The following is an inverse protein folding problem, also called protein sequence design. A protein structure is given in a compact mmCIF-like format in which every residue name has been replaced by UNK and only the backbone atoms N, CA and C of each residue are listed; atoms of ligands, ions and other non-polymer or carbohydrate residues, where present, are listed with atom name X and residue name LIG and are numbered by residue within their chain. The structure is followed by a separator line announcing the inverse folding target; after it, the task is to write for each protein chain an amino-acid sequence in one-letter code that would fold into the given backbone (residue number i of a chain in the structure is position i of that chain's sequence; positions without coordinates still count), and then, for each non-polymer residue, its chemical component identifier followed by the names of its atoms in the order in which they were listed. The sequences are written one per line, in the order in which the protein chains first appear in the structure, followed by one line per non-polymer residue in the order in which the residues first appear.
data_IF_704670130716
#
_entry.id   IF_704670130716
#
_cell.length_a   1.000
_cell.length_b   1.000
_cell.length_c   1.000
_cell.angle_alpha   90.00
_cell.angle_beta   90.00
_cell.angle_gamma   90.00
#
_symmetry.space_group_name_H-M   'P 1'
#
loop_
_entity.id
_entity.type
_entity.pdbx_description
1 polymer ?
#
# COMPACT_ATOMS: atom_id res chain seq x y z
N UNK A 1 13.68 -48.03 88.35
CA UNK A 1 13.80 -46.86 88.30
C UNK A 1 13.83 -46.86 86.34
N UNK A 2 12.39 -46.20 86.36
CA UNK A 2 11.74 -46.01 84.72
C UNK A 2 11.89 -44.69 84.19
N UNK A 3 12.84 -44.49 83.49
CA UNK A 3 12.64 -43.48 82.26
C UNK A 3 11.99 -43.08 81.53
N UNK A 4 11.29 -42.10 81.54
CA UNK A 4 10.39 -41.94 80.90
C UNK A 4 10.88 -40.79 79.40
N UNK A 5 11.19 -41.11 78.27
CA UNK A 5 11.56 -40.04 76.50
C UNK A 5 10.25 -39.60 77.04
N UNK A 6 10.43 -37.92 76.72
CA UNK A 6 9.32 -37.28 76.30
C UNK A 6 9.94 -36.29 74.84
N UNK A 7 8.87 -37.30 73.64
CA UNK A 7 9.13 -37.13 72.55
C UNK A 7 8.47 -35.39 72.05
N UNK A 8 9.43 -34.57 71.72
CA UNK A 8 8.93 -33.25 71.03
C UNK A 8 8.64 -33.15 69.61
N UNK A 9 7.13 -33.10 69.30
CA UNK A 9 7.11 -33.06 67.70
C UNK A 9 7.06 -31.55 67.11
N UNK A 10 8.18 -31.19 66.56
CA UNK A 10 8.37 -30.20 65.90
C UNK A 10 7.30 -29.94 64.74
N UNK A 11 5.96 -29.04 64.88
CA UNK A 11 5.21 -29.06 63.63
C UNK A 11 6.24 -27.63 62.91
N UNK A 12 6.32 -27.80 61.87
CA UNK A 12 6.78 -27.13 60.54
C UNK A 12 5.57 -26.76 59.70
N UNK A 13 4.99 -25.58 59.86
CA UNK A 13 4.22 -25.11 59.22
C UNK A 13 4.65 -24.46 57.88
N UNK A 14 4.35 -25.39 56.34
CA UNK A 14 4.91 -24.84 55.65
C UNK A 14 3.64 -23.69 54.61
N UNK A 15 3.96 -22.76 54.86
CA UNK A 15 3.05 -21.69 54.62
C UNK A 15 3.75 -21.33 52.20
N UNK A 16 2.65 -22.34 52.14
CA UNK A 16 2.73 -22.03 50.83
C UNK A 16 2.08 -20.24 50.45
N UNK A 17 3.07 -19.87 49.61
CA UNK A 17 3.16 -18.55 49.07
C UNK A 17 2.62 -18.93 47.49
N UNK A 18 1.60 -18.60 47.22
CA UNK A 18 0.82 -18.77 45.96
C UNK A 18 1.52 -16.90 45.53
N UNK A 19 2.18 -17.54 44.37
CA UNK A 19 2.40 -16.35 43.28
C UNK A 19 1.44 -16.47 42.30
N UNK A 20 0.52 -15.67 42.63
CA UNK A 20 -0.53 -15.04 41.80
C UNK A 20 -0.06 -14.63 40.31
N UNK A 21 0.03 -14.74 39.24
CA UNK A 21 0.39 -14.47 37.68
C UNK A 21 -0.30 -13.04 37.74
N UNK A 22 0.47 -11.94 37.34
CA UNK A 22 -0.52 -10.54 37.26
C UNK A 22 -1.50 -11.27 36.12
N UNK A 23 -2.59 -10.22 36.28
CA UNK A 23 -3.09 -10.47 35.24
C UNK A 23 -2.88 -9.94 33.88
N UNK A 24 -3.47 -10.69 32.73
CA UNK A 24 -3.38 -10.50 31.28
C UNK A 24 -3.36 -8.50 31.08
N UNK A 25 -2.75 -7.90 30.84
CA UNK A 25 -2.70 -6.29 30.59
C UNK A 25 -4.29 -6.16 30.00
N UNK A 26 -5.33 -5.66 30.16
CA UNK A 26 -6.35 -5.11 28.71
C UNK A 26 -5.69 -5.06 27.59
N UNK A 27 -6.72 -5.35 26.54
CA UNK A 27 -6.77 -4.64 25.47
C UNK A 27 -6.29 -3.29 25.33
N UNK A 28 -5.20 -2.55 24.09
CA UNK A 28 -5.40 -1.52 24.24
C UNK A 28 -7.19 -0.91 23.54
N UNK A 29 -7.01 0.35 24.28
CA UNK A 29 -8.42 1.09 23.49
C UNK A 29 -8.70 1.20 22.14
N UNK A 30 -9.77 1.19 21.55
CA UNK A 30 -9.43 1.15 19.61
C UNK A 30 -8.91 2.68 19.63
N UNK A 31 -8.27 2.98 18.26
CA UNK A 31 -7.61 4.53 18.31
C UNK A 31 -8.93 5.05 17.17
N UNK A 32 -9.46 6.25 17.54
CA UNK A 32 -10.33 6.94 17.21
C UNK A 32 -9.94 7.02 15.83
N UNK A 33 -11.06 6.83 14.82
CA UNK A 33 -10.95 6.26 12.87
C UNK A 33 -10.54 8.34 12.81
N UNK A 34 -9.77 8.11 11.43
CA UNK A 34 -9.23 9.56 11.25
C UNK A 34 -9.82 9.49 9.88
N UNK A 35 -10.33 8.53 9.38
CA UNK A 35 -10.85 8.42 8.00
C UNK A 35 -12.18 9.62 7.48
N UNK A 36 -11.72 10.17 6.50
CA UNK A 36 -12.68 11.34 6.30
C UNK A 36 -14.20 10.99 5.70
N UNK A 37 -15.08 11.60 5.03
CA UNK A 37 -16.31 11.49 4.88
C UNK A 37 -16.54 10.95 3.67
N UNK A 38 -15.64 11.10 2.44
CA UNK A 38 -15.38 10.22 1.20
C UNK A 38 -14.99 9.11 1.11
N UNK A 39 -14.52 8.27 2.44
CA UNK A 39 -14.00 7.17 2.45
C UNK A 39 -14.88 5.97 2.74
N UNK A 40 -15.28 5.02 2.28
CA UNK A 40 -16.51 3.80 2.46
C UNK A 40 -15.63 2.81 2.38
N UNK A 41 -15.41 1.53 3.12
CA UNK A 41 -15.29 0.45 3.90
C UNK A 41 -16.68 -0.46 2.93
N UNK A 42 -16.09 -1.41 1.98
CA UNK A 42 -17.28 -1.86 1.08
C UNK A 42 -17.64 -3.19 1.58
N UNK A 43 -18.69 -3.37 2.00
CA UNK A 43 -19.91 -4.43 2.82
C UNK A 43 -19.73 -5.43 1.96
N UNK A 44 -19.78 -5.38 0.84
CA UNK A 44 -19.25 -6.58 -0.33
C UNK A 44 -17.91 -7.12 -0.52
N UNK A 45 -17.15 -8.13 -0.11
CA UNK A 45 -16.12 -8.98 -0.46
C UNK A 45 -16.02 -9.20 -1.75
N UNK A 46 -14.82 -8.92 -2.49
CA UNK A 46 -14.06 -9.62 -3.81
C UNK A 46 -13.98 -10.94 -3.73
N UNK A 47 -14.35 -12.16 -4.52
CA UNK A 47 -13.70 -13.46 -4.62
C UNK A 47 -12.61 -12.93 -5.36
N UNK A 48 -11.11 -13.67 -4.63
CA UNK A 48 -10.05 -13.75 -5.99
C UNK A 48 -9.74 -15.15 -6.51
N UNK A 49 -10.20 -15.08 -7.52
CA UNK A 49 -9.84 -17.00 -8.39
C UNK A 49 -8.78 -17.34 -8.38
N UNK A 50 -8.52 -18.39 -7.83
CA UNK A 50 -7.68 -19.05 -8.19
C UNK A 50 -6.87 -18.89 -6.75
N UNK A 51 -7.10 -17.98 -6.00
CA UNK A 51 -6.83 -18.09 -4.72
C UNK A 51 -7.60 -18.33 -3.27
N UNK A 52 -8.63 -18.94 -3.79
CA UNK A 52 -9.88 -18.72 -2.76
C UNK A 52 -10.19 -18.51 -1.92
N UNK A 53 -9.83 -16.89 -1.73
CA UNK A 53 -10.12 -16.05 -0.64
C UNK A 53 -11.09 -14.73 -1.50
N UNK A 54 -11.47 -14.45 -0.21
CA UNK A 54 -11.83 -13.26 -0.38
C UNK A 54 -11.29 -11.54 -0.28
N UNK A 55 -11.59 -10.66 -0.83
CA UNK A 55 -10.87 -9.29 -0.36
C UNK A 55 -11.48 -8.31 -0.15
N UNK A 56 -11.86 -7.62 0.83
CA UNK A 56 -11.90 -6.27 1.13
C UNK A 56 -11.51 -5.19 0.55
N UNK A 57 -12.42 -4.21 -0.02
CA UNK A 57 -12.08 -2.72 -0.83
C UNK A 57 -11.96 -1.60 0.54
N UNK A 58 -11.60 -0.74 -0.12
CA UNK A 58 -11.85 0.57 0.97
C UNK A 58 -11.91 1.91 -0.21
N UNK A 59 -12.85 2.32 -0.49
CA UNK A 59 -12.83 3.48 -1.59
C UNK A 59 -12.98 4.86 -1.30
N UNK A 60 -12.19 5.88 -1.51
CA UNK A 60 -12.55 7.25 -1.14
C UNK A 60 -12.94 7.40 -2.97
N UNK A 61 -14.18 8.17 -2.52
CA UNK A 61 -15.31 9.46 -3.52
C UNK A 61 -15.22 10.91 -3.01
N UNK A 62 -14.46 11.40 -4.21
CA UNK A 62 -14.17 12.99 -3.83
C UNK A 62 -15.38 14.04 -3.63
N UNK A 63 -14.97 14.82 -3.36
CA UNK A 63 -16.15 15.87 -2.69
C UNK A 63 -17.16 16.40 -3.94
N UNK A 64 -16.54 16.32 -5.04
CA UNK A 64 -17.94 16.68 -5.89
C UNK A 64 -18.31 15.71 -6.70
N UNK A 65 -18.16 13.97 -5.75
CA UNK A 65 -19.13 12.89 -6.62
C UNK A 65 -20.72 12.71 -6.37
N UNK A 66 -21.04 13.38 -5.56
CA UNK A 66 -22.53 13.37 -5.44
C UNK A 66 -23.05 14.43 -5.79
N UNK A 67 -22.47 15.64 -6.16
CA UNK A 67 -23.36 16.53 -6.82
C UNK A 67 -22.80 16.80 -8.60
N UNK A 68 -21.93 16.40 -8.99
CA UNK A 68 -21.67 16.15 -10.57
C UNK A 68 -21.86 14.72 -11.18
N UNK A 69 -23.02 14.76 -11.44
CA UNK A 69 -23.38 13.68 -11.74
C UNK A 69 -23.07 12.77 -13.05
N UNK A 70 -22.24 13.77 -13.87
CA UNK A 70 -21.94 13.44 -15.41
C UNK A 70 -20.46 13.20 -15.08
N UNK A 71 -19.84 13.64 -14.67
CA UNK A 71 -18.17 13.83 -14.39
C UNK A 71 -17.98 12.56 -14.38
N UNK A 72 -16.54 12.10 -15.29
CA UNK A 72 -15.75 10.93 -15.13
C UNK A 72 -14.32 11.24 -13.94
N UNK A 73 -14.04 10.46 -13.13
CA UNK A 73 -12.72 10.90 -12.57
C UNK A 73 -11.76 9.42 -12.99
N UNK A 74 -10.32 10.03 -13.01
CA UNK A 74 -9.42 9.11 -13.02
C UNK A 74 -9.32 7.91 -11.73
N UNK A 75 -8.86 7.19 -11.27
CA UNK A 75 -9.39 5.89 -10.53
C UNK A 75 -7.39 5.64 -10.11
N UNK A 76 -7.27 5.23 -9.23
CA UNK A 76 -6.05 4.90 -8.22
C UNK A 76 -6.65 3.95 -7.63
N UNK A 77 -5.33 2.32 -8.26
CA UNK A 77 -5.29 1.62 -7.74
C UNK A 77 -4.54 1.13 -6.72
N UNK A 78 -5.17 1.24 -5.35
CA UNK A 78 -3.75 1.15 -4.28
C UNK A 78 -4.10 -0.51 -3.60
N UNK A 79 -2.76 -0.50 -3.08
CA UNK A 79 -2.31 -1.68 -1.97
C UNK A 79 -1.76 -1.77 -0.55
N UNK A 80 -2.35 -2.15 0.02
CA UNK A 80 -2.11 -2.14 1.64
C UNK A 80 -3.22 -0.95 2.82
N UNK A 81 -4.75 -1.17 1.87
CA UNK A 81 -5.76 -0.26 2.14
C UNK A 81 -6.32 0.08 3.31
N UNK A 82 -5.50 -0.97 4.03
CA UNK A 82 -5.85 -0.43 5.85
C UNK A 82 -4.73 0.78 6.48
N UNK A 83 -3.79 0.65 5.85
CA UNK A 83 -2.76 1.81 6.01
C UNK A 83 -3.20 3.23 5.52
N UNK A 84 -4.05 3.29 4.72
CA UNK A 84 -4.49 4.86 3.23
C UNK A 84 -5.48 5.62 3.90
N UNK A 85 -6.14 5.65 4.77
CA UNK A 85 -7.37 6.77 4.68
C UNK A 85 -7.84 6.69 6.65
N UNK A 86 -7.32 5.62 7.46
CA UNK A 86 -7.35 5.70 8.55
C UNK A 86 -6.30 5.23 9.16
N UNK A 87 -6.40 5.77 10.68
CA UNK A 87 -4.78 5.55 11.58
C UNK A 87 -5.62 4.69 12.41
N UNK A 88 -6.74 4.40 12.57
CA UNK A 88 -7.17 3.07 13.46
C UNK A 88 -7.49 2.04 12.71
N UNK A 89 -7.50 1.76 12.01
CA UNK A 89 -6.89 0.18 10.56
C UNK A 89 -5.64 0.48 10.49
N UNK A 90 -4.50 1.17 10.80
CA UNK A 90 -3.24 1.11 10.21
C UNK A 90 -2.48 0.41 11.03
N UNK A 91 -1.11 0.01 10.71
CA UNK A 91 -0.40 -0.93 11.43
C UNK A 91 0.66 -0.15 12.19
N UNK A 92 0.65 1.00 11.07
CA UNK A 92 2.42 1.70 11.62
C UNK A 92 2.06 3.04 10.91
N UNK A 93 0.86 3.50 11.32
CA UNK A 93 0.77 5.04 10.53
C UNK A 93 -0.40 4.61 9.34
N UNK A 94 -1.31 5.83 8.77
CA UNK A 94 -1.40 5.82 7.50
C UNK A 94 -1.18 7.06 6.89
N UNK A 95 -1.47 7.15 5.24
CA UNK A 95 -0.95 7.65 4.29
C UNK A 95 -1.79 8.64 4.13
N UNK A 96 -3.01 8.91 4.92
CA UNK A 96 -3.77 10.47 4.42
C UNK A 96 -3.89 11.12 3.26
N UNK A 97 -4.28 9.86 2.59
CA UNK A 97 -4.75 9.36 1.18
C UNK A 97 -5.67 10.78 0.67
N UNK A 98 -7.20 10.58 1.49
CA UNK A 98 -8.37 11.10 1.75
C UNK A 98 -7.96 12.76 1.67
N UNK A 99 -6.67 12.93 3.14
CA UNK A 99 -7.01 14.30 2.74
C UNK A 99 -6.19 14.94 2.34
N UNK A 100 -5.11 14.22 1.33
CA UNK A 100 -4.40 14.81 0.82
C UNK A 100 -5.27 14.93 -0.92
N UNK A 101 -6.32 14.56 -1.34
CA UNK A 101 -7.41 14.68 -2.27
C UNK A 101 -8.14 15.74 -2.15
N UNK A 102 -8.90 15.50 -0.62
CA UNK A 102 -9.34 16.52 -0.32
C UNK A 102 -8.86 18.24 -0.42
N UNK A 103 -7.60 17.99 -0.44
CA UNK A 103 -6.84 19.35 -0.56
C UNK A 103 -6.28 19.72 -1.74
N UNK A 104 -6.23 18.75 -2.93
CA UNK A 104 -6.74 19.13 -4.30
C UNK A 104 -7.88 18.87 -4.98
N UNK A 105 -8.79 18.96 -4.44
CA UNK A 105 -9.67 19.34 -5.24
C UNK A 105 -9.98 20.36 -4.42
N UNK A 106 -9.81 21.08 -3.40
CA UNK A 106 -10.00 21.86 -2.35
C UNK A 106 -9.22 23.45 -3.51
N UNK A 107 -7.88 23.41 -3.40
CA UNK A 107 -7.17 23.92 -3.79
C UNK A 107 -5.96 23.86 -4.83
N UNK A 108 -6.71 22.80 -5.82
CA UNK A 108 -6.05 22.37 -6.84
C UNK A 108 -7.19 22.05 -8.06
N UNK A 109 -8.35 21.89 -7.63
CA UNK A 109 -9.16 21.39 -8.92
C UNK A 109 -8.94 19.70 -8.75
N UNK A 110 -8.34 19.54 -8.75
CA UNK A 110 -7.96 17.67 -8.87
C UNK A 110 -8.67 16.72 -8.06
N UNK A 111 -9.64 16.10 -8.33
CA UNK A 111 -10.21 15.24 -8.32
C UNK A 111 -10.34 13.96 -8.74
N UNK A 112 -9.95 12.73 -7.91
CA UNK A 112 -9.72 10.78 -8.40
C UNK A 112 -11.03 10.31 -7.53
N UNK A 113 -10.89 9.19 -7.92
CA UNK A 113 -11.38 8.37 -6.88
C UNK A 113 -10.25 7.09 -6.60
N UNK A 114 -9.92 6.80 -5.54
CA UNK A 114 -8.98 5.62 -4.77
C UNK A 114 -9.68 4.63 -4.37
N UNK A 115 -9.36 3.46 -4.87
CA UNK A 115 -9.63 1.94 -4.76
C UNK A 115 -8.05 1.52 -4.04
N UNK A 116 -8.75 1.29 -2.78
CA UNK A 116 -7.76 0.50 -1.48
C UNK A 116 -7.96 -0.11 -1.82
N UNK A 117 -7.30 -2.08 -1.77
CA UNK A 117 -7.17 -3.16 -1.68
C UNK A 117 -6.46 -3.35 -0.16
N UNK A 118 -7.46 -4.30 0.34
CA UNK A 118 -6.82 -4.71 2.28
C UNK A 118 -5.73 -5.65 1.72
N UNK A 119 -4.84 -5.26 2.40
CA UNK A 119 -3.93 -7.00 2.31
C UNK A 119 -4.10 -8.28 2.55
N UNK A 120 -3.77 -9.17 2.81
CA UNK A 120 -4.32 -10.55 3.57
C UNK A 120 -3.27 -11.24 4.68
N UNK A 121 -2.83 -9.92 5.45
CA UNK A 121 -2.30 -10.16 6.36
C UNK A 121 -1.19 -11.60 6.53
N UNK A 122 -1.07 -12.11 6.99
CA UNK A 122 0.04 -13.00 7.16
C UNK A 122 -0.02 -13.80 5.04
N UNK A 123 -0.96 -13.55 4.38
CA UNK A 123 -0.09 -14.21 2.93
C UNK A 123 0.12 -12.65 1.81
N UNK A 124 0.42 -11.07 2.83
CA UNK A 124 0.52 -10.30 2.14
C UNK A 124 2.16 -10.69 1.46
N UNK A 125 2.71 -11.27 1.57
CA UNK A 125 3.92 -11.69 1.19
C UNK A 125 3.63 -12.52 -0.35
N UNK A 126 3.21 -12.98 -0.36
CA UNK A 126 2.82 -13.89 -1.24
C UNK A 126 2.55 -13.09 -2.41
N UNK A 127 1.14 -12.48 -2.03
CA UNK A 127 0.20 -11.84 -2.74
C UNK A 127 0.77 -10.87 -3.62
N UNK A 128 1.57 -9.66 -2.80
CA UNK A 128 2.27 -8.71 -3.17
C UNK A 128 3.65 -9.15 -3.81
N UNK A 129 4.03 -10.94 -4.04
CA UNK A 129 5.45 -10.77 -4.84
C UNK A 129 4.93 -12.20 -6.08
N UNK A 130 5.25 -11.13 -6.69
CA UNK A 130 5.01 -11.89 -8.92
C UNK A 130 6.32 -12.87 -8.79
N UNK A 131 7.12 -13.26 -7.65
CA UNK A 131 8.44 -14.26 -8.30
C UNK A 131 8.43 -14.66 -6.96
N UNK A 132 8.41 -16.12 -6.97
CA UNK A 132 8.97 -16.69 -5.81
C UNK A 132 10.47 -16.76 -5.32
N UNK A 133 10.30 -17.20 -4.45
CA UNK A 133 11.80 -16.50 -3.29
C UNK A 133 11.96 -17.39 -2.49
N UNK A 134 12.87 -18.65 -2.78
CA UNK A 134 13.30 -19.97 -1.51
C UNK A 134 13.12 -18.84 -0.04
N UNK A 135 13.24 -18.28 0.62
CA UNK A 135 13.33 -17.84 1.40
C UNK A 135 11.95 -17.82 2.20
N UNK A 136 10.91 -17.11 0.93
CA UNK A 136 9.39 -17.03 1.79
C UNK A 136 8.31 -17.29 0.76
N UNK A 137 8.73 -18.67 -0.19
CA UNK A 137 7.94 -19.44 -0.64
C UNK A 137 7.01 -19.18 -1.73
N UNK A 138 6.27 -20.09 -2.07
CA UNK A 138 5.76 -19.54 -3.44
C UNK A 138 5.04 -17.88 -3.82
N UNK A 139 5.28 -17.67 -4.90
CA UNK A 139 4.80 -16.13 -5.63
C UNK A 139 3.19 -16.33 -5.49
N UNK A 140 2.98 -15.59 -5.92
CA UNK A 140 0.63 -15.37 -6.13
C UNK A 140 0.66 -13.90 -6.61
N UNK A 141 1.59 -13.12 -6.84
CA UNK A 141 1.27 -11.53 -7.28
C UNK A 141 0.75 -11.86 -8.43
N UNK A 142 0.88 -12.97 -9.65
CA UNK A 142 0.14 -13.03 -10.94
C UNK A 142 -1.43 -13.21 -10.35
N UNK A 143 -1.51 -13.98 -9.35
CA UNK A 143 -2.67 -14.52 -9.59
C UNK A 143 -3.88 -13.21 -8.74
N UNK A 144 -2.92 -12.61 -7.68
CA UNK A 144 -3.18 -11.31 -7.23
C UNK A 144 -3.82 -9.83 -8.12
N UNK A 145 -2.66 -10.07 -9.02
CA UNK A 145 -2.67 -8.58 -10.38
C UNK A 145 -4.07 -9.11 -11.35
N UNK A 146 -3.91 -10.31 -11.96
CA UNK A 146 -5.07 -11.04 -12.67
C UNK A 146 -6.71 -10.84 -11.80
N UNK A 147 -6.67 -10.42 -10.20
CA UNK A 147 -7.75 -10.48 -9.62
C UNK A 147 -8.26 -8.66 -9.21
N UNK A 148 -6.91 -7.79 -9.61
CA UNK A 148 -6.82 -6.49 -9.74
C UNK A 148 -7.76 -5.98 -10.51
N UNK A 149 -7.28 -6.74 -12.09
CA UNK A 149 -7.71 -6.13 -13.50
C UNK A 149 -8.47 -6.92 -13.62
N UNK A 150 -9.24 -7.93 -13.84
CA UNK A 150 -10.13 -9.06 -14.27
C UNK A 150 -11.12 -9.14 -13.33
N UNK A 151 -11.15 -8.42 -12.32
CA UNK A 151 -12.38 -8.78 -10.92
C UNK A 151 -12.58 -7.37 -10.65
N UNK A 152 -11.34 -6.44 -10.08
CA UNK A 152 -11.89 -5.81 -9.18
C UNK A 152 -11.90 -4.49 -10.16
N UNK A 153 -11.08 -3.76 -11.21
CA UNK A 153 -11.61 -2.80 -12.34
C UNK A 153 -12.96 -2.83 -12.57
N UNK A 154 -13.20 -4.02 -13.68
CA UNK A 154 -14.56 -4.47 -14.03
C UNK A 154 -15.76 -3.85 -13.42
N UNK A 155 -15.59 -4.52 -11.75
CA UNK A 155 -16.48 -4.21 -10.91
C UNK A 155 -16.76 -2.85 -10.35
N UNK A 156 -15.61 -1.90 -9.98
CA UNK A 156 -15.56 -0.51 -9.74
C UNK A 156 -16.01 -0.04 -11.36
N UNK A 157 -15.30 -0.13 -12.75
CA UNK A 157 -15.93 0.87 -13.59
C UNK A 157 -17.12 0.78 -14.10
N UNK A 158 -17.96 -0.47 -13.50
CA UNK A 158 -19.19 -1.26 -13.67
C UNK A 158 -20.43 -0.31 -12.59
N UNK A 159 -20.09 0.33 -11.41
CA UNK A 159 -20.89 1.04 -10.16
C UNK A 159 -19.98 2.56 -10.58
N UNK A 160 -19.03 2.75 -10.69
CA UNK A 160 -18.43 4.34 -10.56
C UNK A 160 -18.34 4.71 -11.37
N UNK A 161 -18.21 5.83 -11.98
CA UNK A 161 -18.12 7.12 -12.92
C UNK A 161 -16.66 7.26 -13.30
N UNK A 162 -15.93 6.12 -13.56
CA UNK A 162 -14.36 6.48 -13.77
C UNK A 162 -14.11 6.80 -15.29
N UNK A 163 -12.94 7.24 -15.67
CA UNK A 163 -12.07 7.15 -16.72
C UNK A 163 -11.78 5.38 -16.85
N UNK A 164 -12.17 4.79 -17.42
CA UNK A 164 -11.46 3.73 -17.74
C UNK A 164 -10.35 3.26 -18.13
N UNK A 165 -10.00 3.94 -19.52
CA UNK A 165 -8.95 3.92 -20.00
C UNK A 165 -7.49 4.25 -18.96
N UNK A 166 -6.32 3.47 -19.93
CA UNK A 166 -5.18 3.25 -19.27
C UNK A 166 -4.51 4.90 -18.83
N UNK A 167 -4.74 5.47 -19.63
CA UNK A 167 -4.55 7.03 -18.91
C UNK A 167 -4.88 7.97 -18.25
N UNK A 168 -6.31 7.49 -17.57
CA UNK A 168 -7.47 7.62 -16.47
C UNK A 168 -6.79 6.87 -14.97
N UNK A 169 -5.99 5.62 -15.84
CA UNK A 169 -5.61 4.70 -14.44
C UNK A 169 -4.27 4.91 -13.79
N UNK A 170 -4.45 4.27 -12.37
CA UNK A 170 -2.97 4.58 -12.09
C UNK A 170 -2.68 3.40 -10.81
N UNK A 171 -1.64 2.76 -10.57
CA UNK A 171 -1.52 2.19 -9.63
C UNK A 171 -0.39 2.53 -8.58
N UNK A 172 -0.52 2.21 -7.40
CA UNK A 172 0.31 2.77 -6.25
C UNK A 172 0.60 2.10 -5.14
N UNK A 173 1.62 2.04 -4.71
CA UNK A 173 2.01 0.91 -3.08
C UNK A 173 3.49 1.10 -3.15
N UNK A 174 3.78 1.16 -1.99
CA UNK A 174 5.04 0.64 -1.07
C UNK A 174 5.84 -0.34 -1.03
N UNK A 175 6.93 -0.73 -0.61
CA UNK A 175 7.54 -1.94 -0.17
C UNK A 175 7.28 -3.19 -1.39
N UNK A 176 6.51 -4.07 -1.05
CA UNK A 176 5.97 -5.36 -1.57
C UNK A 176 4.73 -4.53 -2.63
N UNK A 177 3.77 -3.82 -1.83
CA UNK A 177 3.25 -3.33 -2.43
C UNK A 177 3.76 -2.64 -3.73
N UNK A 178 4.98 -1.23 -3.98
CA UNK A 178 5.93 -0.79 -4.26
C UNK A 178 6.60 -1.88 -5.67
N UNK A 179 6.74 -3.23 -5.34
CA UNK A 179 7.12 -4.38 -6.41
C UNK A 179 6.00 -4.92 -6.70
N UNK A 180 4.82 -4.97 -6.62
CA UNK A 180 4.02 -5.25 -7.39
C UNK A 180 3.12 -4.29 -8.22
N UNK A 181 2.89 -3.55 -7.97
CA UNK A 181 3.08 -2.13 -8.80
C UNK A 181 3.65 -2.06 -10.08
N UNK A 182 4.81 -1.99 -10.18
CA UNK A 182 6.04 -2.18 -10.57
C UNK A 182 5.74 -3.54 -11.79
N UNK A 183 5.59 -4.87 -11.51
CA UNK A 183 5.17 -6.08 -11.96
C UNK A 183 3.73 -5.16 -12.90
N UNK A 184 2.74 -4.64 -12.38
CA UNK A 184 1.56 -4.09 -12.96
C UNK A 184 1.77 -3.59 -14.36
N UNK A 185 2.99 -2.43 -14.44
CA UNK A 185 3.10 -2.07 -15.58
C UNK A 185 3.86 -2.55 -16.45
N UNK A 186 4.71 -3.96 -16.42
CA UNK A 186 5.63 -5.26 -17.22
C UNK A 186 4.07 -5.59 -17.77
N UNK A 187 3.16 -6.23 -16.90
CA UNK A 187 2.08 -7.34 -17.60
C UNK A 187 0.39 -6.84 -17.90
N UNK A 188 0.48 -5.54 -17.60
CA UNK A 188 -1.14 -4.70 -18.10
C UNK A 188 -0.69 -3.43 -18.39
N UNK A 189 0.58 -2.75 -19.29
CA UNK A 189 0.71 -1.79 -19.53
C UNK A 189 -0.48 -1.16 -20.33
N UNK A 190 -1.38 -2.19 -21.05
CA UNK A 190 -2.73 -1.47 -21.84
C UNK A 190 -3.84 -1.05 -20.39
N UNK A 191 -3.48 -1.45 -19.02
CA UNK A 191 -4.11 -1.32 -17.54
C UNK A 191 -4.03 -0.03 -17.58
N UNK A 192 -2.61 0.49 -16.86
CA UNK A 192 -2.13 1.20 -16.32
C UNK A 192 -1.51 2.39 -17.10
N UNK A 193 -1.80 3.29 -17.22
CA UNK A 193 -0.85 4.47 -17.56
C UNK A 193 0.09 5.06 -16.81
N UNK A 194 -0.03 5.12 -15.52
CA UNK A 194 0.61 5.80 -14.35
C UNK A 194 1.09 4.84 -12.90
N UNK A 195 1.93 4.89 -12.33
CA UNK A 195 2.40 4.42 -11.37
C UNK A 195 3.16 5.46 -10.06
N UNK A 196 2.87 5.26 -9.13
CA UNK A 196 3.93 5.48 -8.13
C UNK A 196 4.28 4.50 -7.29
N UNK A 197 5.70 4.30 -7.45
CA UNK A 197 6.55 3.30 -7.07
C UNK A 197 7.22 3.59 -5.72
N UNK A 198 6.93 3.38 -4.73
CA UNK A 198 7.48 3.89 -3.36
C UNK A 198 8.20 2.99 -2.46
N UNK A 199 9.80 2.72 -2.32
CA UNK A 199 10.70 1.96 -1.74
C UNK A 199 10.45 0.45 -1.95
N UNK A 200 10.29 0.25 -3.48
CA UNK A 200 10.18 -1.04 -3.82
C UNK A 200 11.18 -2.07 -3.22
N UNK A 201 10.28 -3.38 -3.20
CA UNK A 201 11.31 -4.32 -2.56
C UNK A 201 12.16 -5.23 -3.21
N UNK A 202 12.74 -4.62 -4.08
CA UNK A 202 13.82 -5.18 -5.79
C UNK A 202 14.64 -6.14 -4.90
N UNK A 203 14.95 -6.09 -3.63
CA UNK A 203 15.64 -7.09 -2.41
C UNK A 203 15.14 -8.10 -2.89
N UNK A 204 13.50 -8.39 -3.19
CA UNK A 204 13.39 -9.76 -3.05
C UNK A 204 13.22 -10.72 -4.24
N UNK A 205 13.37 -10.60 -5.47
CA UNK A 205 13.73 -10.76 -6.48
C UNK A 205 14.58 -10.51 -7.75
N UNK A 206 15.69 -10.57 -8.12
CA UNK A 206 16.50 -10.29 -9.71
C UNK A 206 15.63 -10.51 -10.55
N UNK A 207 14.38 -11.11 -10.73
CA UNK A 207 13.52 -11.30 -11.77
C UNK A 207 13.21 -9.90 -12.35
N UNK A 208 12.73 -8.93 -11.07
CA UNK A 208 12.26 -8.00 -11.32
C UNK A 208 13.05 -7.14 -12.91
N UNK A 209 14.69 -7.14 -12.68
CA UNK A 209 15.39 -6.73 -13.23
C UNK A 209 15.71 -7.53 -14.67
N UNK A 210 15.38 -8.46 -15.03
CA UNK A 210 15.45 -9.69 -15.96
C UNK A 210 14.24 -9.33 -16.75
N UNK A 211 13.04 -9.40 -16.25
CA UNK A 211 11.73 -8.76 -17.02
C UNK A 211 11.68 -7.55 -17.72
N UNK A 212 12.40 -6.75 -16.66
CA UNK A 212 11.79 -4.94 -17.01
C UNK A 212 12.58 -4.60 -17.86
N UNK A 213 13.78 -5.62 -18.06
CA UNK A 213 14.82 -6.07 -19.81
C UNK A 213 14.19 -6.02 -20.64
N UNK A 214 13.75 -6.56 -20.64
CA UNK A 214 13.51 -8.04 -22.10
C UNK A 214 11.69 -7.19 -21.91
N UNK A 215 11.20 -7.06 -21.18
CA UNK A 215 9.70 -6.39 -21.29
C UNK A 215 8.84 -5.09 -20.87
N UNK A 216 10.47 -3.89 -21.19
CA UNK A 216 9.62 -2.77 -20.69
C UNK A 216 8.23 -1.98 -21.05
N UNK A 217 7.75 -1.46 -19.99
CA UNK A 217 6.47 -0.70 -20.19
C UNK A 217 6.69 0.16 -21.50
N UNK A 218 5.77 0.51 -22.12
CA UNK A 218 5.54 1.43 -23.65
C UNK A 218 5.71 3.01 -23.02
N UNK A 219 6.41 3.70 -23.86
CA UNK A 219 6.59 5.30 -24.03
C UNK A 219 5.11 5.96 -23.44
N UNK A 220 5.43 7.27 -22.64
CA UNK A 220 4.36 7.42 -22.21
C UNK A 220 3.62 7.23 -21.32
N UNK A 221 3.98 5.76 -20.50
CA UNK A 221 3.59 5.51 -19.28
C UNK A 221 4.71 6.37 -17.83
N UNK A 222 3.79 7.31 -17.10
CA UNK A 222 4.39 8.15 -16.08
C UNK A 222 4.38 7.49 -15.02
N UNK A 223 6.05 6.95 -14.87
CA UNK A 223 6.38 6.89 -12.90
C UNK A 223 6.78 7.56 -12.33
N UNK A 224 6.63 7.60 -10.96
CA UNK A 224 7.17 8.27 -10.24
C UNK A 224 7.60 7.15 -9.58
N UNK A 225 9.02 7.18 -9.24
CA UNK A 225 9.91 6.32 -8.03
C UNK A 225 10.34 6.94 -7.12
N UNK A 226 9.78 7.00 -5.93
CA UNK A 226 10.45 6.89 -4.75
C UNK A 226 10.82 6.10 -3.77
N UNK A 227 12.08 6.60 -2.85
CA UNK A 227 13.13 6.26 -1.93
C UNK A 227 13.34 6.92 -0.85
N UNK A 228 13.47 6.01 0.41
CA UNK A 228 14.11 6.94 1.81
C UNK A 228 16.02 6.59 1.81
N UNK A 229 16.24 7.36 1.76
CA UNK A 229 18.19 7.05 1.75
C UNK A 229 18.23 6.91 3.09
N UNK A 230 17.71 6.27 4.11
CA UNK A 230 18.11 6.04 5.24
C UNK A 230 16.94 4.25 5.26
N UNK A 231 17.06 4.13 4.86
CA UNK A 231 15.68 2.35 4.16
C UNK A 231 16.99 1.05 4.58
N UNK A 232 17.71 1.32 3.60
CA UNK A 232 19.35 -0.30 3.61
C UNK A 232 20.02 0.34 2.76
N UNK A 233 21.10 -0.30 2.89
CA UNK A 233 22.18 0.25 2.20
C UNK A 233 22.21 0.28 0.62
N UNK A 234 21.42 -0.96 0.36
CA UNK A 234 21.31 -1.17 -1.28
C UNK A 234 20.35 -0.85 -1.64
N UNK A 235 18.88 -0.59 -0.96
CA UNK A 235 17.47 0.31 -1.62
C UNK A 235 17.60 1.44 -2.80
N UNK A 236 18.88 2.45 -2.34
CA UNK A 236 18.78 3.29 -3.41
C UNK A 236 19.90 3.31 -4.72
N UNK A 237 20.81 2.32 -4.50
CA UNK A 237 21.70 1.21 -5.28
C UNK A 237 20.25 0.71 -6.14
N UNK A 238 19.56 -0.20 -6.07
CA UNK A 238 18.90 -1.04 -6.30
C UNK A 238 17.68 -0.36 -7.00
N UNK A 239 16.85 0.92 -6.81
CA UNK A 239 16.28 2.09 -7.18
C UNK A 239 16.90 2.30 -8.54
N UNK A 240 18.30 2.94 -8.32
CA UNK A 240 18.83 3.34 -9.34
C UNK A 240 19.21 2.53 -10.83
N UNK A 241 19.37 1.29 -10.23
CA UNK A 241 19.87 0.66 -11.24
C UNK A 241 18.55 -0.07 -11.84
N UNK A 242 17.26 0.18 -11.06
CA UNK A 242 15.95 0.14 -12.19
C UNK A 242 15.57 1.20 -13.04
N UNK A 243 16.14 1.98 -12.77
CA UNK A 243 15.59 3.19 -13.53
C UNK A 243 16.85 3.72 -14.68
N UNK A 244 17.87 2.97 -14.92
CA UNK A 244 18.74 3.22 -15.39
C UNK A 244 18.46 1.83 -16.81
N UNK A 245 17.70 0.67 -16.21
CA UNK A 245 17.43 -0.03 -17.41
C UNK A 245 16.03 0.33 -18.00
N UNK A 246 15.41 1.53 -17.44
CA UNK A 246 14.18 2.19 -18.25
C UNK A 246 14.95 3.31 -18.71
N UNK A 247 16.11 3.99 -19.00
CA UNK A 247 16.10 5.03 -19.33
C UNK A 247 16.43 4.51 -21.15
N UNK A 248 15.86 4.42 -22.16
CA UNK A 248 15.93 3.92 -22.84
C UNK A 248 15.76 5.24 -24.24
N UNK A 249 16.38 4.84 -25.18
CA UNK A 249 16.48 6.35 -26.55
C UNK A 249 15.04 6.72 -27.07
N UNK A 250 14.14 5.89 -26.95
CA UNK A 250 12.41 5.70 -27.26
C UNK A 250 11.65 6.37 -26.00
N UNK A 251 12.27 6.20 -25.00
CA UNK A 251 10.86 7.17 -23.80
C UNK A 251 11.46 8.50 -23.54
N UNK A 252 10.66 9.58 -23.47
CA UNK A 252 10.59 10.55 -22.52
C UNK A 252 11.64 10.69 -21.42
N UNK A 253 12.28 11.87 -21.17
CA UNK A 253 12.75 11.90 -20.33
C UNK A 253 11.58 12.56 -18.96
N UNK A 254 10.54 12.76 -19.49
CA UNK A 254 9.39 13.50 -18.58
C UNK A 254 8.46 12.20 -18.43
N UNK A 255 8.45 10.68 -19.09
CA UNK A 255 8.14 9.48 -18.67
C UNK A 255 8.67 9.02 -17.27
N UNK A 256 9.32 9.11 -16.60
CA UNK A 256 10.06 8.84 -15.16
C UNK A 256 10.82 9.99 -14.60
N UNK A 257 10.14 9.93 -13.26
CA UNK A 257 11.22 10.72 -11.89
C UNK A 257 10.90 9.79 -11.25
N UNK A 258 12.73 10.02 -10.50
CA UNK A 258 13.40 9.70 -9.47
C UNK A 258 13.56 10.68 -7.92
N UNK A 259 12.61 10.69 -7.06
CA UNK A 259 12.78 11.51 -5.64
C UNK A 259 13.23 10.42 -4.73
N UNK A 260 14.46 10.81 -3.62
CA UNK A 260 15.80 10.00 -3.08
C UNK A 260 15.48 11.36 -1.88
N UNK A 261 14.54 10.70 -1.15
CA UNK A 261 15.10 11.76 0.12
C UNK A 261 15.90 11.02 1.32
N UNK A 262 16.74 12.26 1.16
CA UNK A 262 18.16 11.55 2.24
C UNK A 262 18.08 10.98 3.46
N UNK A 263 16.66 11.56 4.80
CA UNK A 263 16.85 11.30 5.80
C UNK A 263 15.18 10.46 5.76
N UNK A 264 14.75 10.61 4.93
CA UNK A 264 13.57 9.57 4.99
C UNK A 264 13.72 7.54 5.15
N UNK A 265 13.12 7.62 5.84
CA UNK A 265 13.21 5.71 6.23
C UNK A 265 12.22 4.97 5.21
N UNK A 266 12.46 3.40 5.54
CA UNK A 266 10.74 2.80 5.33
C UNK A 266 9.46 2.89 5.79
N UNK A 267 8.79 3.33 5.67
CA UNK A 267 7.70 3.78 7.04
C UNK A 267 5.95 4.92 5.98
N UNK A 268 5.39 4.63 6.86
CA UNK A 268 4.23 5.52 6.20
C UNK A 268 3.82 6.89 6.56
N UNK A 269 4.74 7.35 7.72
CA UNK A 269 5.25 8.50 7.34
C UNK A 269 5.62 8.97 6.37
N UNK A 270 6.98 8.48 6.08
CA UNK A 270 7.79 8.85 4.66
C UNK A 270 6.86 8.74 3.30
N UNK A 271 5.80 7.77 3.10
CA UNK A 271 5.29 7.82 2.25
C UNK A 271 4.09 8.69 2.41
N UNK A 272 3.27 8.97 3.14
CA UNK A 272 2.18 10.12 3.59
C UNK A 272 2.53 11.59 3.48
N UNK A 273 4.39 11.98 3.52
CA UNK A 273 4.86 13.43 2.93
C UNK A 273 5.30 13.40 1.53
N UNK A 274 5.24 12.23 0.64
CA UNK A 274 5.59 12.07 -0.73
C UNK A 274 4.65 12.26 -1.50
N UNK A 275 3.12 11.22 -0.88
CA UNK A 275 2.16 11.17 -2.07
C UNK A 275 1.68 12.11 -2.94
N UNK A 276 1.65 13.23 -1.87
CA UNK A 276 1.22 14.56 -2.70
C UNK A 276 2.01 14.94 -3.89
N UNK A 277 3.16 14.81 -3.97
CA UNK A 277 4.12 15.46 -4.44
C UNK A 277 4.03 13.68 -5.84
N UNK A 278 3.72 13.02 -5.44
CA UNK A 278 3.59 11.75 -6.34
C UNK A 278 2.16 12.42 -7.33
N UNK A 279 1.17 12.52 -6.84
CA UNK A 279 -0.19 12.72 -7.47
C UNK A 279 0.12 13.98 -8.61
N UNK A 280 0.75 14.94 -8.08
CA UNK A 280 0.42 16.04 -8.36
C UNK A 280 1.43 15.52 -9.84
N UNK A 281 2.68 15.00 -9.57
CA UNK A 281 3.28 14.53 -11.10
C UNK A 281 2.94 14.00 -11.55
N UNK A 282 1.80 12.62 -11.23
CA UNK A 282 1.48 11.98 -12.27
C UNK A 282 0.38 12.57 -13.11
N UNK A 283 -0.34 13.20 -12.65
CA UNK A 283 -1.82 13.80 -13.08
C UNK A 283 -1.44 14.97 -13.32
N UNK A 284 -0.40 15.67 -13.59
CA UNK A 284 0.34 16.90 -14.14
C UNK A 284 -0.55 18.38 -13.19
N UNK A 285 -0.96 17.86 -12.06
CA UNK A 285 -2.08 18.75 -11.15
C UNK A 285 -0.85 19.86 -10.46
N UNK A 286 -1.24 21.04 -11.02
CA UNK A 286 -0.31 22.74 -10.83
C UNK A 286 -1.43 22.94 -9.65
N UNK A 287 -1.05 23.86 -9.06
CA UNK A 287 -1.65 25.05 -8.17
C UNK A 287 -2.54 25.86 -9.02
N UNK A 288 -3.83 26.23 -8.14
CA UNK A 288 -4.51 27.06 -9.19
C UNK A 288 -4.38 28.37 -9.38
N UNK A 289 -4.27 29.03 -9.94
CA UNK A 289 -4.28 29.97 -10.62
C UNK A 289 -5.24 31.02 -9.74
N UNK A 290 -4.44 32.12 -8.64
CA UNK A 290 -4.97 32.82 -7.96
C UNK A 290 -5.87 33.62 -8.18
N UNK A 291 -6.08 33.92 -9.64
CA UNK A 291 -6.91 34.82 -10.58
C UNK A 291 -8.30 33.99 -11.05
N UNK A 292 -8.30 32.61 -10.23
CA UNK A 292 -9.42 31.55 -10.66
C UNK A 292 -10.34 31.59 -8.90
N UNK A 293 -9.42 32.04 -8.10
CA UNK A 293 -10.55 32.05 -6.79
C UNK A 293 -10.97 33.50 -6.13
#
# INVERSE_FOLDING_TARGET
MRTKLLSLIVALAATLAACTAPAPAAPPAPRPSTAGPGVHVLAQRLAMPGLGRERTLRLYLPPSYAAETTRRYPVIYMHDAQNLFDDATSNSGEWGVDETLDEFARTRGFEAIVVGIDHGDGERIHELSPWTNPKYGPAQGEQYMAFVVDTVKPWIDARYRTQPGRDGTAIIGSSLGGLVSHYALLRYPQVFGKAAIFSPSYWYSSEVYAQTKAHPWPAGTRTYFYIGGREDEEAVPDLQRMVALLATPDRAASDITIHVVPEAQHNERAWRAEFPLAIAWLFDVRPLDPSQR
#
